data_IF_205955058275
#
_entry.id   IF_205955058275
#
_cell.length_a   1.000
_cell.length_b   1.000
_cell.length_c   1.000
_cell.angle_alpha   90.00
_cell.angle_beta   90.00
_cell.angle_gamma   90.00
#
_symmetry.space_group_name_H-M   'P 1'
#
loop_
_entity.id
_entity.type
_entity.pdbx_description
1 polymer ?
#
# COMPACT_ATOMS: atom_id res chain seq x y z
N UNK A 1 -1.01 -18.92 25.69
CA UNK A 1 -1.96 -17.91 24.66
C UNK A 1 -0.78 -17.15 23.44
N UNK A 2 -1.10 -17.32 22.33
CA UNK A 2 -0.29 -16.60 21.16
C UNK A 2 -0.46 -15.17 21.38
N UNK A 3 0.87 -14.07 21.85
CA UNK A 3 1.13 -13.19 21.80
C UNK A 3 0.75 -12.75 19.80
N UNK A 4 -0.46 -12.37 19.38
CA UNK A 4 -0.82 -11.73 17.95
C UNK A 4 0.77 -10.53 18.34
N UNK A 5 1.71 -10.43 17.75
CA UNK A 5 2.19 -9.44 16.87
C UNK A 5 1.65 -8.19 16.29
N UNK A 6 1.48 -7.27 16.77
CA UNK A 6 0.39 -6.62 15.80
C UNK A 6 1.51 -5.78 15.22
N UNK A 7 1.96 -5.50 13.97
CA UNK A 7 3.14 -5.39 13.16
C UNK A 7 2.93 -3.74 13.16
N UNK A 8 3.59 -2.96 13.79
CA UNK A 8 3.57 -1.64 13.91
C UNK A 8 3.16 -1.26 12.96
N UNK A 9 2.03 0.17 12.85
CA UNK A 9 2.20 1.27 11.82
C UNK A 9 3.25 1.69 10.99
N UNK A 10 3.31 1.04 9.48
CA UNK A 10 4.12 1.73 8.57
C UNK A 10 3.45 3.13 8.42
N UNK A 11 4.79 3.97 9.42
CA UNK A 11 4.49 5.29 9.50
C UNK A 11 5.50 5.70 8.32
N UNK A 12 4.44 6.41 7.63
CA UNK A 12 5.63 6.96 6.06
C UNK A 12 5.73 8.59 6.01
N UNK A 13 6.44 9.12 7.59
CA UNK A 13 6.73 10.21 7.79
C UNK A 13 8.09 10.75 7.27
N UNK A 14 8.49 11.22 6.36
CA UNK A 14 9.12 12.11 5.62
C UNK A 14 10.48 12.04 5.65
N UNK A 15 10.86 10.65 6.02
CA UNK A 15 12.20 10.13 6.20
C UNK A 15 12.56 8.62 4.63
N UNK A 16 13.19 8.64 4.21
CA UNK A 16 13.12 7.46 3.29
C UNK A 16 13.62 6.00 4.16
N UNK A 17 12.74 5.25 4.31
CA UNK A 17 13.02 3.59 5.40
C UNK A 17 13.44 2.71 4.20
N UNK A 18 14.50 2.77 4.26
CA UNK A 18 14.95 1.31 3.29
C UNK A 18 14.11 0.38 3.05
N UNK A 19 13.46 -0.19 2.29
CA UNK A 19 13.25 -1.45 1.46
C UNK A 19 10.76 -1.46 2.29
N UNK A 20 10.77 0.05 2.50
CA UNK A 20 9.55 0.45 2.90
C UNK A 20 9.06 -0.07 1.90
N UNK A 21 9.12 -0.19 0.33
CA UNK A 21 8.25 -0.72 -0.46
C UNK A 21 7.66 -2.08 -0.58
N UNK A 22 8.33 -2.72 0.32
CA UNK A 22 8.26 -4.31 0.43
C UNK A 22 7.19 -4.26 1.65
N UNK A 23 7.59 -3.45 2.71
CA UNK A 23 5.97 -3.06 4.11
C UNK A 23 4.46 -3.16 3.68
N UNK A 24 5.00 -2.38 2.47
CA UNK A 24 3.57 -1.47 2.40
C UNK A 24 2.86 -2.07 0.97
N UNK A 25 3.72 -3.47 0.21
CA UNK A 25 3.15 -4.33 -0.63
C UNK A 25 2.59 -5.50 0.58
N UNK A 26 3.37 -5.45 1.45
CA UNK A 26 3.02 -6.54 2.92
C UNK A 26 1.52 -6.50 3.19
N UNK A 27 1.48 -5.29 3.65
CA UNK A 27 -0.01 -4.37 4.27
C UNK A 27 -0.70 -4.62 3.28
N UNK A 28 -0.23 -4.14 1.80
CA UNK A 28 -1.87 -4.19 0.87
C UNK A 28 -2.24 -5.82 0.61
N UNK A 29 -1.19 -6.44 0.54
CA UNK A 29 -1.58 -7.93 0.26
C UNK A 29 -1.93 -8.37 1.74
N UNK A 30 -1.83 -8.05 2.60
CA UNK A 30 -2.73 -8.86 4.36
C UNK A 30 -3.62 -8.32 4.08
N UNK A 31 -4.19 -6.85 3.57
CA UNK A 31 -5.88 -6.18 3.55
C UNK A 31 -6.35 -6.83 2.38
N UNK A 32 -5.95 -6.76 1.41
CA UNK A 32 -6.30 -6.73 0.34
C UNK A 32 -6.57 -8.01 -0.44
N UNK A 33 -5.21 -8.48 -0.34
CA UNK A 33 -4.82 -10.16 -0.57
C UNK A 33 -5.74 -10.56 -2.25
N UNK A 34 -6.39 -11.12 -2.10
CA UNK A 34 -7.16 -11.75 -4.04
C UNK A 34 -7.80 -10.53 -4.40
N UNK A 35 -7.99 -9.04 -4.11
CA UNK A 35 -8.19 -8.15 -4.75
C UNK A 35 -7.35 -7.28 -5.06
N UNK A 36 -5.87 -7.61 -5.04
CA UNK A 36 -4.72 -6.78 -5.80
C UNK A 36 -4.25 -7.81 -6.73
N UNK A 37 -4.42 -7.45 -8.15
CA UNK A 37 -4.38 -8.51 -9.11
C UNK A 37 -2.86 -8.06 -10.05
N UNK A 38 -1.69 -7.43 -9.48
CA UNK A 38 -0.33 -7.49 -9.38
C UNK A 38 -0.13 -6.60 -8.68
N UNK A 39 1.09 -7.00 -7.81
CA UNK A 39 1.48 -6.23 -6.94
C UNK A 39 3.28 -6.16 -6.81
N UNK A 40 4.01 -5.44 -7.51
CA UNK A 40 5.00 -5.07 -7.78
C UNK A 40 6.20 -4.09 -7.35
N UNK A 41 7.02 -4.36 -7.28
CA UNK A 41 8.46 -3.16 -7.01
C UNK A 41 9.21 -2.73 -8.30
N UNK A 42 8.87 -1.77 -8.63
CA UNK A 42 9.95 -1.22 -9.97
C UNK A 42 10.75 -0.76 -9.60
N UNK A 43 11.16 0.21 -8.73
CA UNK A 43 12.80 0.82 -8.63
C UNK A 43 12.71 1.27 -6.94
N UNK A 44 13.44 0.97 -6.10
CA UNK A 44 13.22 1.96 -4.40
C UNK A 44 12.32 3.04 -4.98
N UNK A 45 11.66 3.35 -3.92
CA UNK A 45 10.23 3.89 -3.75
C UNK A 45 9.53 4.41 -4.13
N UNK A 46 9.37 2.88 -5.79
CA UNK A 46 8.03 2.72 -6.40
C UNK A 46 7.51 1.82 -6.56
N UNK A 47 6.08 1.56 -6.06
CA UNK A 47 5.26 0.13 -5.93
C UNK A 47 4.30 0.21 -7.15
N UNK A 48 4.11 -0.46 -7.87
CA UNK A 48 3.05 -0.39 -9.06
C UNK A 48 1.79 -1.44 -8.68
N UNK A 49 0.79 -1.45 -8.17
CA UNK A 49 -0.05 -2.27 -8.00
C UNK A 49 -1.82 -2.23 -8.98
N UNK A 50 -2.02 -2.99 -9.14
CA UNK A 50 -2.80 -3.44 -10.06
C UNK A 50 -4.33 -4.00 -9.14
N UNK A 51 -5.37 -3.15 -9.40
CA UNK A 51 -6.76 -3.19 -8.65
C UNK A 51 -7.80 -3.37 -9.52
N UNK A 52 -8.78 -3.90 -9.05
CA UNK A 52 -10.30 -3.88 -9.46
C UNK A 52 -10.64 -2.65 -9.19
N UNK A 53 -11.64 -1.61 -10.01
CA UNK A 53 -12.25 -0.33 -9.87
C UNK A 53 -13.13 -0.69 -9.17
N UNK A 54 -14.12 -1.36 -8.38
CA UNK A 54 -14.37 -1.46 -7.65
C UNK A 54 -13.95 -1.38 -6.15
N UNK A 55 -13.06 -1.66 -5.76
CA UNK A 55 -11.95 -1.31 -4.89
C UNK A 55 -10.92 -0.89 -4.53
N UNK A 56 -10.83 0.23 -5.51
CA UNK A 56 -10.26 1.68 -5.69
C UNK A 56 -10.53 2.34 -4.16
N UNK A 57 -11.79 2.77 -4.09
CA UNK A 57 -12.45 3.64 -2.80
C UNK A 57 -11.93 3.01 -1.42
N UNK A 58 -11.60 1.87 -1.20
CA UNK A 58 -11.77 1.23 0.36
C UNK A 58 -9.90 0.92 0.18
N UNK A 59 -8.92 0.87 -1.08
CA UNK A 59 -7.52 0.98 -1.35
C UNK A 59 -7.06 2.01 -1.08
N UNK A 60 -7.39 3.03 -1.59
CA UNK A 60 -7.11 4.56 -1.44
C UNK A 60 -7.52 4.92 0.34
N UNK A 61 -8.36 4.57 0.83
CA UNK A 61 -9.09 4.84 2.25
C UNK A 61 -8.18 4.00 3.21
N UNK A 62 -7.55 2.79 3.17
CA UNK A 62 -6.43 2.25 3.84
C UNK A 62 -4.88 2.70 3.44
N UNK A 63 -4.57 2.82 2.43
CA UNK A 63 -3.68 3.94 2.44
C UNK A 63 -3.44 5.32 3.14
N UNK A 64 -4.74 6.08 3.32
CA UNK A 64 -5.01 7.27 3.59
C UNK A 64 -4.76 7.03 5.24
N UNK A 65 -5.70 6.00 5.85
CA UNK A 65 -5.61 6.14 7.22
C UNK A 65 -4.75 4.96 8.14
N UNK A 66 -4.15 4.10 7.79
CA UNK A 66 -3.74 3.02 8.18
C UNK A 66 -2.13 2.79 7.66
N UNK A 67 -1.76 3.26 6.73
CA UNK A 67 -0.08 3.59 6.01
C UNK A 67 0.40 5.18 6.36
N UNK A 68 -0.80 5.85 5.74
CA UNK A 68 -0.38 7.45 5.87
C UNK A 68 -0.02 8.04 4.79
N UNK A 69 -0.19 7.56 3.55
CA UNK A 69 -0.21 8.10 2.83
C UNK A 69 -1.04 9.55 2.49
N UNK A 70 -0.38 10.28 2.51
CA UNK A 70 -1.02 11.85 2.91
C UNK A 70 -1.50 12.63 1.43
N UNK A 71 -0.67 12.23 0.57
CA UNK A 71 -0.20 12.94 -0.75
C UNK A 71 -0.73 11.83 -1.91
N UNK A 72 -1.67 12.54 -2.98
CA UNK A 72 -2.27 11.59 -4.21
C UNK A 72 -1.57 12.82 -5.21
N UNK A 73 -1.11 12.11 -6.35
CA UNK A 73 0.09 12.82 -6.80
C UNK A 73 -0.57 13.56 -8.31
N UNK A 74 -1.16 12.32 -9.12
CA UNK A 74 -1.62 12.42 -10.14
C UNK A 74 -2.76 11.14 -10.62
N UNK A 75 -3.99 11.43 -11.33
CA UNK A 75 -4.82 10.69 -11.56
C UNK A 75 -4.76 10.87 -13.33
N UNK A 76 -4.39 9.48 -14.07
CA UNK A 76 -4.66 9.21 -15.31
C UNK A 76 -5.25 8.53 -15.73
N UNK A 77 -6.53 9.04 -16.55
CA UNK A 77 -7.16 8.28 -17.32
C UNK A 77 -6.10 7.17 -18.49
N UNK A 78 -6.59 6.14 -19.01
CA UNK A 78 -5.69 5.64 -20.07
C UNK A 78 -7.19 4.88 -21.01
N UNK A 79 -7.23 5.43 -22.20
CA UNK A 79 -7.78 4.43 -22.91
C UNK A 79 -7.95 3.46 -23.70
#
# INVERSE_FOLDING_TARGET
MSTVVRAAPVVVSGRPVPLIEKEVLGGLKAAFGAKLLDGKVLRPGHLAVTIDRDDLIPVCTYLQKTIGFEHLSCITAVD
#
